data_IF_573834268174
#
_entry.id   IF_573834268174
#
_cell.length_a   1.000
_cell.length_b   1.000
_cell.length_c   1.000
_cell.angle_alpha   90.00
_cell.angle_beta   90.00
_cell.angle_gamma   90.00
#
_symmetry.space_group_name_H-M   'P 1'
#
loop_
_entity.id
_entity.type
_entity.pdbx_description
1 polymer ?
#
# COMPACT_ATOMS: atom_id res chain seq x y z
N UNK A 1 16.97 18.98 20.19
CA UNK A 1 17.91 17.94 19.04
C UNK A 1 16.81 16.57 18.30
N UNK A 2 16.03 16.40 19.11
CA UNK A 2 15.24 15.28 19.55
C UNK A 2 13.91 15.16 18.56
N UNK A 3 13.31 16.45 18.20
CA UNK A 3 12.29 16.93 17.90
C UNK A 3 12.11 16.81 16.07
N UNK A 4 13.52 17.42 15.54
CA UNK A 4 13.69 17.15 14.21
C UNK A 4 13.40 15.85 13.29
N UNK A 5 14.15 14.80 13.82
CA UNK A 5 13.79 13.18 13.67
C UNK A 5 12.58 12.66 13.45
N UNK A 6 12.02 12.77 14.94
CA UNK A 6 10.26 12.43 14.63
C UNK A 6 9.57 13.45 13.46
N UNK A 7 9.91 14.56 13.37
CA UNK A 7 9.00 15.74 12.61
C UNK A 7 9.31 14.84 10.46
N UNK A 8 10.92 14.32 10.71
CA UNK A 8 11.28 13.48 9.33
C UNK A 8 10.56 12.25 9.44
N UNK A 9 10.59 11.71 10.13
CA UNK A 9 10.09 10.55 10.44
C UNK A 9 8.48 10.37 9.95
N UNK A 10 8.18 11.55 10.60
CA UNK A 10 6.15 11.85 10.24
C UNK A 10 5.85 12.25 8.99
N UNK A 11 6.60 13.17 8.24
CA UNK A 11 6.99 13.57 6.80
C UNK A 11 7.29 12.21 6.19
N UNK A 12 7.84 11.50 6.34
CA UNK A 12 8.43 10.62 5.44
C UNK A 12 7.39 9.32 5.66
N UNK A 13 6.69 9.15 6.52
CA UNK A 13 5.53 7.99 6.98
C UNK A 13 4.67 8.54 5.97
N UNK A 14 3.69 9.53 5.87
CA UNK A 14 2.95 10.57 5.39
C UNK A 14 3.09 10.61 3.96
N UNK A 15 4.31 10.75 3.52
CA UNK A 15 4.88 10.29 1.67
C UNK A 15 4.47 8.70 1.08
N UNK A 16 5.12 8.18 2.24
CA UNK A 16 4.89 6.56 1.94
C UNK A 16 3.31 6.04 1.89
N UNK A 17 2.59 6.48 3.20
CA UNK A 17 1.06 6.56 2.85
C UNK A 17 0.61 7.32 1.67
N UNK A 18 0.88 8.17 0.84
CA UNK A 18 0.18 8.94 -0.18
C UNK A 18 0.24 7.87 -1.15
N UNK A 19 2.06 7.17 -1.05
CA UNK A 19 2.17 6.80 -2.16
C UNK A 19 1.51 5.15 -2.43
N UNK A 20 1.13 4.48 -1.41
CA UNK A 20 0.52 3.77 -1.06
C UNK A 20 -1.26 3.76 -1.89
N UNK A 21 -1.45 5.10 -1.06
CA UNK A 21 -2.77 5.02 -1.55
C UNK A 21 -2.94 5.34 -2.96
N UNK A 22 -1.63 6.09 -3.63
CA UNK A 22 -2.17 6.51 -5.29
C UNK A 22 -2.41 5.02 -5.67
N UNK A 23 -1.03 4.03 -5.39
CA UNK A 23 -1.00 2.89 -6.42
C UNK A 23 -2.45 1.97 -6.12
N UNK A 24 -2.97 1.63 -5.09
CA UNK A 24 -3.62 1.15 -4.41
C UNK A 24 -4.92 2.02 -5.20
N UNK A 25 -5.58 3.40 -5.06
CA UNK A 25 -6.19 3.76 -6.29
C UNK A 25 -6.34 3.61 -7.95
N UNK A 26 -5.08 3.35 -8.32
CA UNK A 26 -5.00 3.08 -9.28
C UNK A 26 -5.49 1.67 -10.19
N UNK A 27 -5.06 1.11 -9.12
CA UNK A 27 -5.47 -0.21 -9.02
C UNK A 27 -7.00 -0.23 -8.99
N UNK A 28 -7.92 0.17 -8.15
CA UNK A 28 -9.03 0.51 -8.06
C UNK A 28 -9.88 0.80 -9.57
N UNK A 29 -9.48 1.96 -9.49
CA UNK A 29 -9.63 2.33 -11.13
C UNK A 29 -9.50 1.75 -12.43
N UNK A 30 -8.28 1.07 -12.18
CA UNK A 30 -8.83 -0.31 -13.15
C UNK A 30 -9.41 -0.84 -13.21
N UNK A 31 -10.07 -1.60 -11.62
CA UNK A 31 -10.97 -2.56 -11.64
C UNK A 31 -12.33 -1.93 -12.56
N UNK A 32 -12.71 -0.56 -11.62
CA UNK A 32 -14.00 -0.13 -12.39
C UNK A 32 -14.14 0.30 -13.59
N UNK A 33 -12.92 0.51 -14.91
CA UNK A 33 -13.19 0.60 -16.01
C UNK A 33 -12.59 -0.17 -16.82
N UNK A 34 -12.72 -1.92 -15.96
CA UNK A 34 -12.42 -3.20 -16.71
C UNK A 34 -12.85 -3.45 -18.23
N UNK A 35 -14.40 -2.93 -18.24
CA UNK A 35 -14.82 -3.21 -18.97
C UNK A 35 -14.92 -2.64 -20.40
N UNK A 36 -14.86 -1.01 -20.36
CA UNK A 36 -14.07 -0.13 -20.99
C UNK A 36 -12.68 -0.35 -21.62
N UNK A 37 -11.90 -1.00 -21.09
CA UNK A 37 -10.68 -1.45 -21.06
C UNK A 37 -10.52 -2.72 -22.14
N UNK A 38 -9.57 -2.49 -22.94
CA UNK A 38 -9.17 -3.87 -24.13
C UNK A 38 -8.27 -4.74 -22.93
N UNK A 39 -8.02 -5.72 -22.63
CA UNK A 39 -7.74 -7.10 -22.18
C UNK A 39 -6.23 -7.08 -22.19
N UNK A 40 -5.23 -6.48 -23.02
CA UNK A 40 -3.93 -6.32 -23.41
C UNK A 40 -3.68 -5.00 -22.02
N UNK A 41 -4.42 -3.91 -22.47
CA UNK A 41 -4.11 -2.64 -21.98
C UNK A 41 -4.76 -2.76 -20.42
N UNK A 42 -5.65 -3.63 -19.83
CA UNK A 42 -5.98 -3.55 -18.75
C UNK A 42 -4.49 -4.67 -17.65
N UNK A 43 -4.56 -5.92 -18.51
CA UNK A 43 -3.03 -6.19 -17.64
C UNK A 43 -1.91 -5.74 -18.22
N UNK A 44 -1.55 -4.68 -18.81
CA UNK A 44 -0.37 -3.94 -18.94
C UNK A 44 -0.34 -3.31 -17.50
N UNK A 45 -1.19 -2.09 -17.61
CA UNK A 45 -1.68 -1.30 -16.78
C UNK A 45 -1.37 -1.79 -15.36
N UNK A 46 -1.77 -3.03 -14.95
CA UNK A 46 -2.38 -3.84 -13.92
C UNK A 46 -1.16 -4.03 -13.86
N UNK A 47 -0.11 -4.95 -14.16
CA UNK A 47 1.40 -5.47 -14.43
C UNK A 47 2.59 -4.56 -13.73
N UNK A 48 2.26 -3.60 -14.47
CA UNK A 48 3.10 -2.29 -14.03
C UNK A 48 2.93 -1.18 -13.06
N UNK A 49 0.96 -1.66 -12.28
CA UNK A 49 0.91 -1.10 -11.01
C UNK A 49 1.56 -1.66 -9.70
N UNK A 50 1.11 -3.10 -10.35
CA UNK A 50 1.87 -4.29 -9.22
C UNK A 50 3.50 -4.17 -9.13
N UNK A 51 3.83 -4.27 -10.57
CA UNK A 51 5.52 -4.27 -9.99
C UNK A 51 6.02 -2.75 -9.48
N UNK A 52 5.62 -1.71 -9.14
CA UNK A 52 5.34 -0.48 -8.78
C UNK A 52 5.63 -0.61 -7.26
N UNK A 53 4.36 -1.97 -6.99
CA UNK A 53 3.96 -1.82 -5.61
C UNK A 53 5.19 -3.11 -4.83
N UNK A 54 5.62 -3.83 -5.72
CA UNK A 54 6.81 -5.19 -5.58
C UNK A 54 7.79 -4.23 -5.08
N UNK A 55 8.39 -2.90 -5.70
CA UNK A 55 9.82 -2.36 -5.71
C UNK A 55 9.35 -1.35 -4.29
N UNK A 56 8.10 -0.70 -4.35
CA UNK A 56 7.67 0.08 -3.43
C UNK A 56 7.82 -0.84 -1.70
N UNK A 57 7.51 -2.10 -2.08
CA UNK A 57 7.69 -2.70 -0.69
C UNK A 57 9.32 -3.42 -0.33
N UNK A 58 10.17 -3.07 -1.68
CA UNK A 58 11.53 -3.44 -1.34
C UNK A 58 12.57 -2.36 -0.54
N UNK A 59 11.36 -1.48 -1.10
CA UNK A 59 12.14 0.41 -0.61
C UNK A 59 11.91 0.29 0.86
N UNK A 60 10.50 -0.40 1.35
CA UNK A 60 10.37 -0.47 3.15
C UNK A 60 11.53 -1.33 3.74
N UNK A 61 11.98 -2.20 3.01
CA UNK A 61 12.20 -3.69 3.95
C UNK A 61 13.59 -2.84 3.84
N UNK A 62 14.06 -2.52 3.29
CA UNK A 62 15.61 -1.61 3.31
C UNK A 62 15.65 -0.39 4.26
N UNK A 63 14.35 0.24 4.16
CA UNK A 63 14.20 1.38 5.61
C UNK A 63 14.32 0.53 6.44
N UNK A 64 13.24 -0.56 7.05
CA UNK A 64 12.84 -0.79 8.22
C UNK A 64 13.82 -1.65 8.76
N UNK A 65 15.00 -2.69 8.00
CA UNK A 65 15.88 -3.24 8.42
C UNK A 65 17.30 -2.43 9.03
N UNK A 66 17.20 -0.78 8.94
CA UNK A 66 18.06 0.30 9.37
C UNK A 66 17.44 0.52 10.15
N UNK A 67 16.62 0.91 10.74
CA UNK A 67 15.93 1.63 11.38
C UNK A 67 14.46 1.11 12.43
N UNK A 68 14.72 0.78 13.84
CA UNK A 68 13.91 0.31 14.59
C UNK A 68 12.80 1.27 14.85
N UNK A 69 13.02 2.16 14.92
CA UNK A 69 11.38 2.85 15.49
C UNK A 69 10.78 3.32 14.04
N UNK A 70 11.23 2.83 12.43
CA UNK A 70 10.04 2.98 11.73
C UNK A 70 9.91 1.33 11.34
N UNK A 71 10.42 0.31 12.13
CA UNK A 71 9.63 -1.17 11.84
C UNK A 71 8.57 -0.98 12.22
N UNK A 72 8.40 -0.61 13.27
CA UNK A 72 6.70 -0.71 14.17
C UNK A 72 5.70 -0.07 13.04
N UNK A 73 6.30 1.18 12.77
CA UNK A 73 5.08 2.13 12.04
C UNK A 73 5.35 1.88 10.67
N UNK A 74 5.92 0.93 9.93
CA UNK A 74 5.74 0.91 8.46
C UNK A 74 5.21 -0.31 8.43
N UNK A 75 5.33 -1.70 9.47
CA UNK A 75 4.72 -3.21 9.40
C UNK A 75 3.52 -3.04 8.65
N UNK A 76 2.73 -1.86 8.89
CA UNK A 76 0.94 -1.94 8.41
C UNK A 76 1.26 -1.31 7.07
N UNK A 77 1.98 -1.04 6.46
CA UNK A 77 2.19 -0.41 4.90
C UNK A 77 3.29 -1.82 4.33
N UNK A 78 3.69 -2.38 4.83
CA UNK A 78 4.05 -3.92 4.05
C UNK A 78 3.11 -4.99 3.79
N UNK A 79 2.12 -5.16 4.47
CA UNK A 79 0.88 -5.72 5.07
C UNK A 79 0.27 -5.74 3.82
N UNK A 80 -0.21 -4.17 3.90
CA UNK A 80 -1.15 -3.76 2.68
C UNK A 80 -0.46 -3.65 1.60
N UNK A 81 0.71 -3.68 1.09
CA UNK A 81 1.15 -4.43 -0.09
C UNK A 81 1.45 -5.38 -0.36
N UNK A 82 1.57 -6.33 0.50
CA UNK A 82 1.41 -7.60 0.34
C UNK A 82 -0.03 -8.33 0.07
N UNK A 83 -0.78 -7.96 0.70
CA UNK A 83 -2.28 -8.23 0.60
C UNK A 83 -3.04 -7.49 -1.39
N UNK A 84 -2.33 -6.60 -1.60
CA UNK A 84 -2.03 -6.17 -2.72
C UNK A 84 -1.98 -6.71 -3.90
N UNK A 85 -0.91 -7.27 -3.91
CA UNK A 85 0.23 -8.06 -4.94
C UNK A 85 -0.12 -9.04 -4.82
N UNK A 86 -0.50 -9.94 -3.65
CA UNK A 86 -1.01 -11.11 -3.60
C UNK A 86 -2.60 -12.15 -4.22
N UNK A 87 -3.00 -11.24 -4.99
CA UNK A 87 -4.30 -11.34 -5.61
C UNK A 87 -5.16 -11.67 -4.12
N UNK A 88 -4.88 -10.82 -3.53
CA UNK A 88 -5.89 -11.46 -1.96
C UNK A 88 -7.16 -10.17 -1.81
N UNK A 89 -6.95 -9.35 -2.19
CA UNK A 89 -8.43 -8.25 -2.39
C UNK A 89 -8.33 -7.67 -3.59
N UNK A 90 -9.98 -8.12 -4.10
CA UNK A 90 -10.53 -7.57 -5.49
C UNK A 90 -11.67 -6.18 -4.93
N UNK A 91 -10.47 -5.60 -3.69
CA UNK A 91 -11.38 -4.32 -3.12
C UNK A 91 -10.52 -3.53 -2.29
N UNK A 92 -10.04 -2.24 -3.23
CA UNK A 92 -9.05 -1.28 -2.72
C UNK A 92 -9.36 -1.03 -1.58
N UNK A 93 -10.32 -0.98 -0.92
CA UNK A 93 -10.98 -0.36 0.44
C UNK A 93 -10.22 -1.43 1.78
N UNK A 94 -10.27 -2.60 1.52
CA UNK A 94 -9.19 -3.56 2.64
C UNK A 94 -7.70 -3.04 2.34
N UNK A 95 -7.21 -2.66 1.62
CA UNK A 95 -5.98 -2.04 1.99
C UNK A 95 -5.69 -0.89 2.46
N UNK A 96 -6.25 -0.16 1.82
CA UNK A 96 -6.82 1.46 2.71
C UNK A 96 -6.42 1.25 3.87
N UNK A 97 -7.78 0.47 4.97
CA UNK A 97 -7.37 -0.05 6.04
C UNK A 97 -6.63 -0.33 6.55
N UNK A 98 -5.82 -1.62 5.78
CA UNK A 98 -4.60 -1.93 6.17
C UNK A 98 -3.42 -0.65 6.38
N UNK A 99 -3.20 0.52 5.05
CA UNK A 99 -2.22 0.96 5.32
C UNK A 99 -2.49 1.99 6.48
N UNK A 100 -3.77 2.45 6.84
CA UNK A 100 -4.06 2.93 7.80
C UNK A 100 -4.16 2.73 9.03
N UNK A 101 -3.51 1.88 9.55
CA UNK A 101 -3.63 0.79 10.64
C UNK A 101 -4.75 1.24 11.25
N UNK A 102 -5.92 0.59 11.05
CA UNK A 102 -7.73 0.50 10.93
C UNK A 102 -7.97 -0.95 11.25
N UNK A 103 -7.45 -1.84 12.29
CA UNK A 103 -7.34 -3.40 12.46
C UNK A 103 -8.68 -3.70 12.65
N UNK A 104 -9.50 -2.56 13.92
CA UNK A 104 -10.97 -2.74 14.10
C UNK A 104 -11.73 -2.57 12.97
N UNK A 105 -11.81 -1.82 12.14
CA UNK A 105 -13.00 -1.60 10.96
C UNK A 105 -12.60 -2.62 10.00
N UNK A 106 -11.27 -3.21 9.77
CA UNK A 106 -10.55 -4.45 8.49
C UNK A 106 -11.31 -5.76 9.02
N UNK A 107 -11.20 -6.24 10.50
CA UNK A 107 -11.60 -7.19 11.39
C UNK A 107 -13.25 -7.52 10.77
N UNK A 108 -14.09 -6.38 11.00
CA UNK A 108 -15.46 -6.61 10.02
C UNK A 108 -15.90 -6.13 8.84
N UNK A 109 -14.53 -5.81 7.89
CA UNK A 109 -14.72 -6.21 6.67
C UNK A 109 -14.18 -7.49 6.15
N UNK A 110 -13.31 -8.56 7.06
CA UNK A 110 -13.29 -9.34 6.42
C UNK A 110 -13.93 -10.75 6.57
N UNK A 111 -14.71 -10.43 7.88
CA UNK A 111 -15.78 -11.54 8.39
C UNK A 111 -17.27 -11.67 8.04
N UNK A 112 -17.00 -10.75 6.75
CA UNK A 112 -18.43 -10.36 5.79
C UNK A 112 -17.93 -11.30 4.35
#
# INVERSE_FOLDING_TARGET
MASRGAQENTKLRQNLEEQLDRLVQQLADLEECREDLEDEEYEETKNETIDQLKEFKDSLDKMTKGNVSLVDELNGMQLAIQAAISQAFKTPEVIRLFAKKQPGQLRQRLSE
#
